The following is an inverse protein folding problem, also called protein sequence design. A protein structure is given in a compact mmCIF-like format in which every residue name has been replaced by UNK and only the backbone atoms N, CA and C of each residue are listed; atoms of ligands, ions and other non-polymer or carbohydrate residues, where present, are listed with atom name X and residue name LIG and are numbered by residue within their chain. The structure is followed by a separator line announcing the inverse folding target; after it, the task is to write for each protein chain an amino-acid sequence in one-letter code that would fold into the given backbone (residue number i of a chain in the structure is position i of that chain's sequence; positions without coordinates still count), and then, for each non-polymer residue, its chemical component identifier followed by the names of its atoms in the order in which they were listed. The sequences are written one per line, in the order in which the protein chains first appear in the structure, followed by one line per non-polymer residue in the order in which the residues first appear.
data_IF_767781510743
#
_entry.id   IF_767781510743
#
_cell.length_a   1.000
_cell.length_b   1.000
_cell.length_c   1.000
_cell.angle_alpha   90.00
_cell.angle_beta   90.00
_cell.angle_gamma   90.00
#
_symmetry.space_group_name_H-M   'P 1'
#
loop_
_entity.id
_entity.type
_entity.pdbx_description
1 polymer ?
#
# COMPACT_ATOMS: atom_id res chain seq x y z
N UNK A 1 -38.47 21.55 53.34
CA UNK A 1 -38.25 21.00 52.25
C UNK A 1 -36.57 21.03 51.97
N UNK A 2 -36.17 20.54 51.43
CA UNK A 2 -34.51 20.20 51.46
C UNK A 2 -34.11 19.80 49.92
N UNK A 3 -33.37 20.48 49.33
CA UNK A 3 -33.09 20.36 48.13
C UNK A 3 -31.53 19.31 47.95
N UNK A 4 -31.74 18.56 47.31
CA UNK A 4 -30.46 17.70 47.12
C UNK A 4 -29.44 18.10 46.40
N UNK A 5 -28.12 17.89 46.48
CA UNK A 5 -26.81 18.46 46.29
C UNK A 5 -26.38 17.50 45.01
N UNK A 6 -26.55 17.88 43.51
CA UNK A 6 -25.72 17.35 43.15
C UNK A 6 -24.43 17.06 42.80
N UNK A 7 -23.89 15.94 43.29
CA UNK A 7 -22.67 15.77 42.97
C UNK A 7 -21.88 15.02 41.21
N UNK A 8 -21.20 16.39 41.15
CA UNK A 8 -20.47 15.88 39.51
C UNK A 8 -19.29 15.16 39.85
N UNK A 9 -19.87 14.42 39.01
CA UNK A 9 -18.12 12.97 39.27
C UNK A 9 -17.39 13.72 37.60
N UNK A 10 -16.05 14.38 38.80
CA UNK A 10 -15.08 14.19 37.27
C UNK A 10 -14.80 12.94 36.66
N UNK A 11 -14.92 12.96 35.42
CA UNK A 11 -14.81 12.46 34.67
C UNK A 11 -13.21 12.62 34.18
N UNK A 12 -12.21 11.49 34.28
CA UNK A 12 -10.29 11.71 34.40
C UNK A 12 -10.71 11.05 33.13
N UNK A 13 -9.91 12.23 32.16
CA UNK A 13 -9.72 11.82 30.90
C UNK A 13 -8.20 11.50 30.92
N UNK A 14 -8.47 10.43 29.97
CA UNK A 14 -7.16 9.09 29.62
C UNK A 14 -6.31 10.00 28.47
N UNK A 15 -5.25 10.24 29.11
CA UNK A 15 -3.76 10.91 28.59
C UNK A 15 -3.59 10.09 27.75
N UNK A 16 -3.61 9.89 26.56
CA UNK A 16 -3.33 9.15 24.74
C UNK A 16 -2.04 9.08 25.43
N UNK A 17 -0.78 8.15 25.99
CA UNK A 17 0.20 7.92 26.16
C UNK A 17 0.72 7.99 24.26
N UNK A 18 1.38 8.89 23.91
CA UNK A 18 2.66 8.18 22.60
C UNK A 18 3.12 7.42 22.63
N UNK A 19 2.37 6.31 21.95
CA UNK A 19 3.37 4.81 22.04
C UNK A 19 4.77 5.12 21.48
N UNK A 20 5.81 5.47 21.97
CA UNK A 20 6.91 5.51 21.01
C UNK A 20 7.16 3.83 21.33
N UNK A 21 7.54 3.66 19.90
CA UNK A 21 7.83 2.16 19.20
C UNK A 21 9.13 1.56 20.09
N UNK A 22 8.78 -0.06 20.40
CA UNK A 22 9.95 -0.38 20.85
C UNK A 22 11.22 -0.75 19.92
N UNK A 23 12.33 -1.34 20.05
CA UNK A 23 13.27 -1.80 19.23
C UNK A 23 12.65 -2.94 18.84
N UNK A 24 12.19 -3.65 18.98
CA UNK A 24 11.62 -5.08 18.73
C UNK A 24 10.77 -4.82 17.74
N UNK A 25 9.55 -4.05 18.27
CA UNK A 25 8.66 -3.91 17.00
C UNK A 25 8.44 -3.16 15.65
N UNK A 26 9.94 -2.30 16.26
CA UNK A 26 10.24 -1.56 14.72
C UNK A 26 11.23 -2.63 13.93
N UNK A 27 11.89 -3.96 14.20
CA UNK A 27 12.26 -4.69 13.39
C UNK A 27 11.20 -5.85 12.92
N UNK A 28 10.29 -5.70 13.45
CA UNK A 28 9.39 -6.50 12.87
C UNK A 28 8.52 -5.91 11.83
N UNK A 29 8.43 -4.39 12.32
CA UNK A 29 7.66 -3.64 11.10
C UNK A 29 8.82 -3.58 9.87
N UNK A 30 10.13 -3.37 10.03
CA UNK A 30 10.89 -3.55 8.97
C UNK A 30 10.69 -4.66 8.11
N UNK A 31 11.23 -5.76 8.66
CA UNK A 31 11.07 -7.62 7.90
C UNK A 31 10.15 -7.51 7.66
N UNK A 32 8.64 -6.49 7.72
CA UNK A 32 7.58 -6.60 7.10
C UNK A 32 7.21 -5.85 5.93
N UNK A 33 8.24 -4.72 5.85
CA UNK A 33 8.16 -3.80 5.14
C UNK A 33 9.03 -4.33 4.06
N UNK A 34 9.84 -5.26 4.27
CA UNK A 34 11.39 -5.77 3.55
C UNK A 34 10.45 -6.90 2.34
N UNK A 35 9.30 -7.68 3.64
CA UNK A 35 8.88 -8.65 2.45
C UNK A 35 7.72 -8.57 1.46
N UNK A 36 6.96 -7.01 2.02
CA UNK A 36 6.17 -6.55 0.98
C UNK A 36 6.67 -5.86 -0.24
N UNK A 37 8.23 -5.06 -0.15
CA UNK A 37 8.91 -4.64 -1.17
C UNK A 37 8.82 -5.75 -2.26
N UNK A 38 9.40 -6.92 -1.92
CA UNK A 38 9.90 -7.67 -2.65
C UNK A 38 8.27 -8.81 -2.77
N UNK A 39 7.32 -8.98 -2.44
CA UNK A 39 6.06 -9.26 -3.22
C UNK A 39 5.71 -7.86 -4.54
N UNK A 40 5.99 -6.58 -4.01
CA UNK A 40 5.05 -5.57 -4.71
C UNK A 40 6.21 -5.66 -5.87
N UNK A 41 7.45 -5.72 -5.69
CA UNK A 41 8.46 -5.78 -7.20
C UNK A 41 8.47 -7.23 -7.94
N UNK A 42 7.50 -8.13 -7.33
CA UNK A 42 7.82 -8.94 -8.64
C UNK A 42 5.84 -9.05 -9.04
N UNK A 43 5.47 -8.54 -8.76
CA UNK A 43 4.04 -8.08 -8.98
C UNK A 43 3.81 -7.13 -10.11
N UNK A 44 4.63 -6.11 -10.01
CA UNK A 44 5.05 -5.35 -10.70
C UNK A 44 5.87 -5.21 -11.97
N UNK A 45 6.83 -6.51 -12.00
CA UNK A 45 7.69 -7.31 -13.20
C UNK A 45 6.49 -8.11 -14.06
N UNK A 46 5.90 -8.94 -13.33
CA UNK A 46 4.65 -9.74 -13.53
C UNK A 46 3.92 -8.78 -14.65
N UNK A 47 3.55 -7.84 -14.15
CA UNK A 47 2.71 -6.53 -14.57
C UNK A 47 3.12 -6.05 -15.86
N UNK A 48 4.38 -5.54 -15.68
CA UNK A 48 5.14 -4.86 -17.32
C UNK A 48 5.15 -6.35 -18.74
N UNK A 49 5.98 -7.49 -17.83
CA UNK A 49 5.76 -8.66 -18.76
C UNK A 49 4.39 -8.82 -19.57
N UNK A 50 3.04 -8.95 -19.06
CA UNK A 50 2.13 -9.29 -19.43
C UNK A 50 1.31 -8.20 -20.17
N UNK A 51 2.09 -6.91 -20.20
CA UNK A 51 2.06 -5.57 -20.92
C UNK A 51 2.46 -5.67 -22.52
N UNK A 52 3.64 -6.68 -22.06
CA UNK A 52 4.82 -6.57 -23.45
C UNK A 52 4.70 -7.71 -24.30
N UNK A 53 4.00 -8.57 -23.63
CA UNK A 53 3.49 -9.65 -24.50
C UNK A 53 1.87 -9.39 -24.90
N UNK A 54 1.17 -8.33 -24.50
CA UNK A 54 -0.02 -8.20 -25.11
C UNK A 54 0.50 -7.43 -26.43
N UNK A 55 2.06 -6.86 -26.55
CA UNK A 55 2.32 -5.04 -27.16
C UNK A 55 2.62 -6.29 -28.54
N UNK A 56 4.10 -7.29 -28.08
CA UNK A 56 4.46 -8.55 -29.49
C UNK A 56 3.26 -9.17 -29.97
N UNK A 57 2.13 -9.38 -29.55
CA UNK A 57 1.31 -10.55 -30.49
C UNK A 57 0.37 -9.43 -31.21
N UNK A 58 0.71 -8.14 -31.05
CA UNK A 58 0.07 -7.13 -32.55
C UNK A 58 0.77 -7.56 -33.77
N UNK A 59 1.84 -8.77 -33.77
CA UNK A 59 1.85 -8.51 -35.29
C UNK A 59 1.08 -10.03 -35.48
N UNK A 60 0.32 -10.16 -36.53
CA UNK A 60 -0.10 -10.86 -37.87
C UNK A 60 -1.43 -11.42 -37.21
N UNK A 61 -2.38 -10.64 -37.55
CA UNK A 61 -3.88 -11.18 -37.60
C UNK A 61 -4.74 -10.80 -36.49
N UNK A 62 -5.07 -9.75 -35.79
CA UNK A 62 -5.72 -9.61 -34.96
C UNK A 62 -7.08 -9.32 -35.41
N UNK A 63 -8.33 -9.71 -34.92
CA UNK A 63 -9.70 -9.55 -35.40
C UNK A 63 -10.06 -8.49 -34.87
N UNK A 64 -11.03 -7.62 -35.31
CA UNK A 64 -11.35 -6.29 -34.71
C UNK A 64 -11.80 -6.28 -33.63
N UNK A 65 -12.95 -7.31 -33.13
CA UNK A 65 -13.20 -7.94 -32.01
C UNK A 65 -11.99 -8.20 -30.94
N UNK A 66 -11.13 -8.74 -30.68
CA UNK A 66 -10.29 -8.74 -29.62
C UNK A 66 -9.25 -7.25 -29.53
N UNK A 67 -9.81 -7.04 -30.17
CA UNK A 67 -8.49 -4.86 -30.19
C UNK A 67 -9.19 -4.61 -29.19
N UNK A 68 -10.53 -4.43 -28.94
CA UNK A 68 -10.99 -3.60 -28.02
C UNK A 68 -10.81 -4.55 -26.05
N UNK A 69 -10.65 -6.21 -25.90
CA UNK A 69 -10.35 -6.67 -24.87
C UNK A 69 -9.06 -6.07 -24.77
N UNK A 70 -8.02 -6.41 -25.33
CA UNK A 70 -6.82 -5.81 -25.35
C UNK A 70 -6.21 -4.46 -24.59
N UNK A 71 -6.64 -3.48 -25.53
CA UNK A 71 -6.91 -2.24 -25.38
C UNK A 71 -7.63 -2.18 -23.85
N UNK A 72 -8.34 -3.11 -23.62
CA UNK A 72 -9.05 -2.68 -22.45
C UNK A 72 -8.15 -3.38 -20.73
N UNK A 73 -8.03 -4.38 -21.58
CA UNK A 73 -6.56 -4.90 -20.30
C UNK A 73 -5.23 -4.39 -20.31
N UNK A 74 -4.65 -3.84 -21.39
CA UNK A 74 -3.65 -3.29 -21.31
C UNK A 74 -3.70 -1.65 -20.66
N UNK A 75 -5.15 -0.76 -20.53
CA UNK A 75 -5.54 0.38 -19.70
C UNK A 75 -5.20 -0.17 -18.40
N UNK A 76 -5.80 -1.62 -18.11
CA UNK A 76 -6.36 -1.95 -16.49
C UNK A 76 -5.05 -2.04 -16.19
N UNK A 77 -4.07 -3.03 -16.16
CA UNK A 77 -3.07 -3.05 -16.28
C UNK A 77 -1.46 -1.77 -16.20
N UNK A 78 -2.04 -1.08 -16.89
CA UNK A 78 -1.11 0.54 -16.98
C UNK A 78 -1.32 0.94 -15.36
N UNK A 79 -2.73 0.96 -15.12
CA UNK A 79 -2.98 1.54 -14.20
C UNK A 79 -3.03 0.95 -12.99
N UNK A 80 -2.86 -0.18 -12.49
CA UNK A 80 -2.59 -1.32 -11.95
C UNK A 80 -0.85 -1.00 -11.48
N UNK A 81 -0.24 -1.26 -12.07
CA UNK A 81 1.42 -1.23 -11.83
C UNK A 81 1.28 0.63 -11.82
N UNK A 82 1.04 1.19 -11.80
CA UNK A 82 1.26 2.85 -11.61
C UNK A 82 0.73 3.08 -10.12
N UNK A 83 -0.41 2.49 -9.72
CA UNK A 83 -0.96 2.03 -8.06
C UNK A 83 0.49 1.51 -7.08
N UNK A 84 0.87 0.27 -7.64
CA UNK A 84 1.66 -0.84 -7.47
C UNK A 84 2.83 0.05 -6.87
N UNK A 85 3.51 1.16 -8.11
CA UNK A 85 4.54 1.67 -7.94
C UNK A 85 4.39 2.56 -6.79
N UNK A 86 3.52 3.56 -6.51
CA UNK A 86 2.98 4.81 -5.70
C UNK A 86 3.42 3.73 -4.30
N UNK A 87 2.40 2.72 -4.18
CA UNK A 87 3.23 1.74 -2.97
C UNK A 87 4.32 1.09 -2.45
N UNK A 88 5.03 1.21 -3.81
CA UNK A 88 6.60 0.42 -3.44
C UNK A 88 7.52 1.92 -2.91
N UNK A 89 7.15 2.56 -3.55
CA UNK A 89 7.26 4.14 -3.21
C UNK A 89 7.26 4.34 -1.51
N UNK A 90 5.90 4.47 -1.25
CA UNK A 90 5.41 4.12 0.41
C UNK A 90 5.99 3.69 1.21
N UNK A 91 6.82 2.33 0.82
CA UNK A 91 7.47 1.18 1.74
C UNK A 91 9.04 1.90 1.44
N UNK A 92 9.39 2.47 0.75
CA UNK A 92 10.62 2.73 0.93
C UNK A 92 11.05 3.80 1.33
N UNK A 93 10.23 4.99 1.46
CA UNK A 93 10.28 6.19 2.32
C UNK A 93 9.88 5.17 3.36
N UNK A 94 8.86 4.66 3.94
CA UNK A 94 8.58 3.79 5.21
C UNK A 94 9.72 3.14 5.90
N UNK A 95 10.62 2.63 5.30
CA UNK A 95 12.05 1.85 5.46
C UNK A 95 13.22 2.83 5.56
N UNK A 96 13.42 4.38 4.92
CA UNK A 96 14.00 5.04 4.96
C UNK A 96 14.12 5.79 6.54
N UNK A 97 12.70 5.83 6.83
CA UNK A 97 12.21 6.39 7.89
C UNK A 97 12.51 5.54 9.21
N UNK A 98 12.51 4.66 9.05
CA UNK A 98 12.86 3.23 10.44
C UNK A 98 14.11 3.25 10.42
N UNK A 99 15.11 3.33 9.19
CA UNK A 99 16.83 3.29 9.47
C UNK A 99 17.33 5.05 9.57
N UNK A 100 16.63 5.97 9.25
CA UNK A 100 16.92 7.14 10.24
C UNK A 100 16.06 7.56 11.59
N UNK A 101 15.85 6.60 12.20
CA UNK A 101 14.99 6.54 13.37
C UNK A 101 13.95 7.85 13.55
N UNK A 102 13.27 7.65 12.81
CA UNK A 102 12.43 9.05 12.97
C UNK A 102 10.84 8.42 12.37
#
# INVERSE_FOLDING_TARGET
MLAPKIRFTQQKHKKRMFMVLTKEQITKFKNRLEELKAQMTHLIRDTIEDVRATDEIKGYSQHQADEGTDDFNRTINLQLSGNEREILQKIEIALDKIDQGT
#
